data_IF_250984934827
#
_entry.id   IF_250984934827
#
_cell.length_a   1.000
_cell.length_b   1.000
_cell.length_c   1.000
_cell.angle_alpha   90.00
_cell.angle_beta   90.00
_cell.angle_gamma   90.00
#
_symmetry.space_group_name_H-M   'P 1'
#
loop_
_entity.id
_entity.type
_entity.pdbx_description
1 polymer ?
#
# COMPACT_ATOMS: atom_id res chain seq x y z
N UNK A 1 19.38 8.18 -2.22
CA UNK A 1 18.75 7.66 -1.95
C UNK A 1 17.13 6.97 -2.43
N UNK A 2 17.27 5.70 -2.08
CA UNK A 2 15.83 5.17 -2.92
C UNK A 2 14.75 5.62 -2.24
N UNK A 3 13.87 6.27 -2.63
CA UNK A 3 12.50 6.74 -2.56
C UNK A 3 11.61 5.12 -2.86
N UNK A 4 11.40 4.22 -1.80
CA UNK A 4 10.51 2.94 -2.02
C UNK A 4 9.29 3.22 -2.25
N UNK A 5 8.43 3.11 -3.18
CA UNK A 5 7.04 3.11 -3.15
C UNK A 5 6.25 2.00 -2.58
N UNK A 6 5.19 2.10 -1.44
CA UNK A 6 4.87 0.92 -1.14
C UNK A 6 3.19 0.92 -1.86
N UNK A 7 2.47 -0.11 -1.41
CA UNK A 7 0.82 -0.09 -1.55
C UNK A 7 0.76 -1.31 -0.78
N UNK A 8 -0.33 -0.58 0.01
CA UNK A 8 -1.29 -1.50 1.07
C UNK A 8 -2.48 -2.10 0.67
N UNK A 9 -2.89 -3.37 0.60
CA UNK A 9 -3.90 -3.53 0.44
C UNK A 9 -4.37 -4.36 1.37
N UNK A 10 -6.07 -3.38 1.89
CA UNK A 10 -6.70 -3.70 3.32
C UNK A 10 -8.34 -3.24 3.35
N UNK A 11 -8.94 -4.26 3.51
CA UNK A 11 -10.65 -4.06 3.01
C UNK A 11 -10.80 -3.24 4.19
N UNK A 12 -9.99 -3.28 5.47
CA UNK A 12 -10.89 -3.14 6.22
C UNK A 12 -10.55 -1.45 6.44
N UNK A 13 -11.13 -0.59 6.78
CA UNK A 13 -10.94 0.90 6.38
C UNK A 13 -9.92 1.36 7.54
N UNK A 14 -10.27 1.12 8.93
CA UNK A 14 -9.39 1.23 10.01
C UNK A 14 -8.03 1.04 9.67
N UNK A 15 -7.57 -0.33 9.82
CA UNK A 15 -6.35 -1.48 9.52
C UNK A 15 -5.52 -0.18 8.41
N UNK A 16 -6.35 -0.50 7.54
CA UNK A 16 -5.69 0.41 5.99
C UNK A 16 -5.56 1.60 6.52
N UNK A 17 -5.77 2.17 7.34
CA UNK A 17 -5.29 3.68 7.79
C UNK A 17 -4.43 3.59 8.59
N UNK A 18 -4.24 2.61 9.37
CA UNK A 18 -3.40 2.28 10.58
C UNK A 18 -2.14 1.83 9.63
N UNK A 19 -1.81 1.20 8.45
CA UNK A 19 -0.77 0.61 7.82
C UNK A 19 -0.36 2.12 7.50
N UNK A 20 -1.08 2.68 6.51
CA UNK A 20 -0.82 3.81 5.54
C UNK A 20 0.32 4.62 6.73
N UNK A 21 -0.54 4.96 7.89
CA UNK A 21 0.52 5.85 8.83
C UNK A 21 1.32 5.60 9.30
N UNK A 22 1.44 4.58 9.79
CA UNK A 22 3.18 2.95 9.79
C UNK A 22 3.98 3.36 8.60
N UNK A 23 4.05 3.44 7.65
CA UNK A 23 4.77 3.26 6.64
C UNK A 23 5.10 4.58 6.26
N UNK A 24 4.04 6.09 6.21
CA UNK A 24 4.19 7.39 6.20
C UNK A 24 5.29 7.74 7.19
N UNK A 25 5.05 7.13 8.46
CA UNK A 25 5.94 7.67 9.49
C UNK A 25 7.72 7.25 9.65
N UNK A 26 7.63 6.09 8.77
CA UNK A 26 8.89 5.24 8.19
C UNK A 26 9.46 5.84 6.89
N UNK A 27 8.88 7.49 6.48
CA UNK A 27 9.41 7.68 5.37
C UNK A 27 8.57 7.46 4.06
N UNK A 28 8.19 6.35 3.93
CA UNK A 28 7.71 5.64 2.88
C UNK A 28 6.78 6.83 1.84
N UNK A 29 6.11 6.54 0.43
CA UNK A 29 5.43 6.83 -0.17
C UNK A 29 4.51 5.75 0.01
N UNK A 30 3.35 6.00 0.40
CA UNK A 30 2.23 4.79 0.45
C UNK A 30 1.27 5.35 -0.36
N UNK A 31 0.70 4.31 -1.15
CA UNK A 31 -0.57 3.79 -1.65
C UNK A 31 -1.61 3.08 -0.94
N UNK A 32 -2.58 3.14 -1.31
CA UNK A 32 -3.57 2.52 -0.80
C UNK A 32 -4.67 1.45 -1.40
N UNK A 33 -5.12 0.68 -1.20
CA UNK A 33 -6.58 -0.31 -2.25
C UNK A 33 -7.19 -0.63 -0.67
N UNK A 34 -8.27 -0.53 -1.14
CA UNK A 34 -9.37 -1.15 -0.21
C UNK A 34 -9.38 -2.88 -0.72
N UNK A 35 -9.24 -3.56 -1.69
CA UNK A 35 -9.11 -4.76 -2.54
C UNK A 35 -8.34 -5.11 -3.58
N UNK A 36 -7.95 -6.72 -4.19
CA UNK A 36 -6.98 -6.99 -5.47
C UNK A 36 -7.14 -5.96 -6.90
N UNK A 37 -8.83 -5.16 -6.71
CA UNK A 37 -9.06 -4.83 -8.34
C UNK A 37 -8.51 -3.82 -8.17
N UNK A 38 -8.69 -3.06 -7.30
CA UNK A 38 -7.98 -1.59 -6.85
C UNK A 38 -6.30 -1.41 -7.20
N UNK A 39 -5.94 -2.61 -6.22
CA UNK A 39 -4.57 -2.84 -6.36
C UNK A 39 -3.81 -3.23 -7.59
N UNK A 40 -4.45 -4.02 -8.52
CA UNK A 40 -4.08 -4.03 -10.04
C UNK A 40 -4.09 -2.90 -10.88
N UNK A 41 -5.45 -2.06 -10.62
CA UNK A 41 -5.13 -1.09 -11.70
C UNK A 41 -4.09 0.08 -10.87
N UNK A 42 -3.99 0.23 -9.69
CA UNK A 42 -2.59 1.01 -9.10
C UNK A 42 -1.26 0.63 -9.68
N UNK A 43 -0.99 -0.75 -9.89
CA UNK A 43 0.36 -1.23 -10.28
C UNK A 43 0.19 -0.93 -11.88
N UNK A 44 -0.70 -1.04 -12.06
CA UNK A 44 -0.44 -1.30 -13.83
C UNK A 44 -0.68 0.53 -14.05
N UNK A 45 -1.04 1.43 -13.07
CA UNK A 45 -0.82 3.17 -13.40
C UNK A 45 0.19 3.24 -12.84
N UNK A 46 1.09 2.75 -11.80
CA UNK A 46 2.10 3.27 -11.05
C UNK A 46 3.77 2.42 -11.07
N UNK A 47 4.05 1.73 -11.93
CA UNK A 47 5.19 1.36 -12.25
C UNK A 47 6.30 1.67 -11.29
N UNK A 48 6.65 2.65 -10.52
CA UNK A 48 7.34 3.20 -8.92
C UNK A 48 6.86 2.58 -8.21
N UNK A 49 6.09 2.15 -7.71
CA UNK A 49 5.49 0.61 -6.61
C UNK A 49 6.38 -0.20 -6.98
N UNK A 50 7.45 -0.32 -5.73
CA UNK A 50 8.49 -1.05 -5.53
C UNK A 50 8.17 -2.31 -4.28
N UNK A 51 7.32 -2.21 -3.31
CA UNK A 51 6.83 -2.82 -2.20
C UNK A 51 5.30 -2.95 -2.53
N UNK A 52 4.67 -4.34 -2.39
CA UNK A 52 3.24 -4.81 -1.71
C UNK A 52 3.15 -5.28 -0.09
N UNK A 53 2.32 -4.96 0.16
CA UNK A 53 1.67 -5.21 2.04
C UNK A 53 0.28 -5.50 2.01
N UNK A 54 -0.19 -6.84 1.26
CA UNK A 54 -1.05 -7.35 1.61
C UNK A 54 -1.63 -7.87 2.71
N UNK A 55 -2.99 -7.37 3.07
CA UNK A 55 -3.67 -8.15 4.08
C UNK A 55 -3.65 -10.09 3.99
N UNK A 56 -2.91 -10.73 5.34
CA UNK A 56 -2.54 -11.87 5.24
C UNK A 56 -3.42 -12.44 5.88
N UNK A 57 -4.72 -13.26 5.71
CA UNK A 57 -5.56 -13.90 6.77
C UNK A 57 -4.92 -14.51 7.48
N UNK A 58 -4.81 -14.84 9.22
CA UNK A 58 -4.36 -15.43 9.92
C UNK A 58 -4.47 -16.68 9.75
#
# INVERSE_FOLDING_TARGET
MTNASLLVVEHNPLSRATAVSMFEALGLTVFDAYNGHHALALLEARPEISLLFPECPA
#
